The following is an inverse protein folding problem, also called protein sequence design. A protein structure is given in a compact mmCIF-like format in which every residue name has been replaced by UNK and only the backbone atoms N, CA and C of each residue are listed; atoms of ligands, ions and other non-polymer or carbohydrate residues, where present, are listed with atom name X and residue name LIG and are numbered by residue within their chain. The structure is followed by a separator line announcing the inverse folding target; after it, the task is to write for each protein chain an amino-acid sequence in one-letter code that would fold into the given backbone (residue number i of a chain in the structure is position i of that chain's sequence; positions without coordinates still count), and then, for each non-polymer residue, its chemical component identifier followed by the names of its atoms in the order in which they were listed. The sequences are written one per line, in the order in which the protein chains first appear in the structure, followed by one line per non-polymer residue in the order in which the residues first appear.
data_IF_960426172111
#
_entry.id   IF_960426172111
#
_cell.length_a   1.000
_cell.length_b   1.000
_cell.length_c   1.000
_cell.angle_alpha   90.00
_cell.angle_beta   90.00
_cell.angle_gamma   90.00
#
_symmetry.space_group_name_H-M   'P 1'
#
loop_
_entity.id
_entity.type
_entity.pdbx_description
1 polymer ?
#
# COMPACT_ATOMS: atom_id res chain seq x y z
N UNK A 1 35.44 -36.62 -27.21
CA UNK A 1 33.89 -35.98 -26.31
C UNK A 1 34.46 -35.09 -25.11
N UNK A 2 33.81 -33.85 -25.88
CA UNK A 2 33.77 -32.46 -25.05
C UNK A 2 32.28 -31.75 -24.92
N UNK A 3 31.07 -32.34 -24.79
CA UNK A 3 30.30 -31.50 -25.20
C UNK A 3 28.83 -32.04 -23.75
N UNK A 4 29.36 -32.09 -22.89
CA UNK A 4 28.40 -32.04 -21.65
C UNK A 4 28.89 -30.60 -20.55
N UNK A 5 29.78 -30.18 -20.69
CA UNK A 5 30.50 -29.35 -19.35
C UNK A 5 29.57 -27.94 -19.38
N UNK A 6 29.46 -27.50 -20.81
CA UNK A 6 28.60 -26.06 -20.86
C UNK A 6 27.17 -25.92 -20.69
N UNK A 7 26.38 -27.39 -20.62
CA UNK A 7 24.81 -27.71 -20.58
C UNK A 7 24.60 -27.42 -19.36
N UNK A 8 24.95 -27.98 -18.45
CA UNK A 8 24.59 -27.66 -16.97
C UNK A 8 24.86 -26.55 -15.80
N UNK A 9 25.98 -25.61 -16.61
CA UNK A 9 26.07 -24.85 -15.53
C UNK A 9 24.79 -24.10 -16.76
N UNK A 10 24.06 -23.52 -17.89
CA UNK A 10 23.11 -22.76 -18.26
C UNK A 10 21.76 -23.02 -17.27
N UNK A 11 21.45 -24.39 -17.28
CA UNK A 11 20.34 -24.72 -16.49
C UNK A 11 20.19 -24.56 -14.92
N UNK A 12 21.40 -24.38 -14.53
CA UNK A 12 21.82 -23.98 -12.76
C UNK A 12 21.41 -22.59 -13.06
N UNK A 13 22.30 -21.34 -13.38
CA UNK A 13 22.17 -20.30 -13.74
C UNK A 13 20.71 -20.14 -13.92
N UNK A 14 19.86 -20.50 -14.61
CA UNK A 14 18.48 -20.12 -14.93
C UNK A 14 17.80 -20.75 -13.72
N UNK A 15 17.92 -21.45 -13.04
CA UNK A 15 17.24 -21.63 -12.13
C UNK A 15 17.25 -21.11 -10.59
N UNK A 16 18.60 -20.53 -10.14
CA UNK A 16 18.77 -19.51 -9.77
C UNK A 16 18.15 -17.80 -10.16
N UNK A 17 18.47 -17.80 -11.21
CA UNK A 17 17.64 -16.78 -11.50
C UNK A 17 15.67 -16.77 -11.40
N UNK A 18 15.23 -17.66 -11.65
CA UNK A 18 13.85 -18.08 -11.15
C UNK A 18 13.39 -18.64 -10.01
N UNK A 19 14.44 -18.70 -9.06
CA UNK A 19 14.41 -18.46 -7.68
C UNK A 19 14.42 -17.11 -7.37
N UNK A 20 15.15 -16.29 -7.40
CA UNK A 20 15.41 -14.81 -7.48
C UNK A 20 14.33 -14.00 -8.11
N UNK A 21 13.06 -14.36 -9.33
CA UNK A 21 12.30 -13.50 -9.75
C UNK A 21 10.72 -14.46 -9.25
N UNK A 22 10.93 -15.15 -8.18
CA UNK A 22 9.89 -15.80 -8.14
C UNK A 22 9.78 -15.38 -6.51
N UNK A 23 10.84 -15.27 -5.87
CA UNK A 23 10.97 -13.97 -4.73
C UNK A 23 10.89 -12.82 -4.56
N UNK A 24 11.24 -12.24 -6.00
CA UNK A 24 10.15 -11.13 -6.07
C UNK A 24 8.91 -11.37 -5.46
N UNK A 25 8.55 -10.80 -4.35
CA UNK A 25 6.81 -10.31 -4.59
C UNK A 25 7.15 -9.06 -5.62
N UNK A 26 6.33 -9.48 -6.44
CA UNK A 26 5.50 -8.79 -6.98
C UNK A 26 4.39 -8.67 -5.99
N UNK A 27 4.95 -7.19 -4.40
CA UNK A 27 4.06 -6.13 -3.94
C UNK A 27 2.98 -6.20 -5.09
N UNK A 28 2.26 -6.16 -5.55
CA UNK A 28 0.93 -6.30 -5.85
C UNK A 28 0.87 -5.08 -5.45
N UNK A 29 1.26 -3.89 -5.54
CA UNK A 29 0.48 -2.50 -4.92
C UNK A 29 -0.80 -2.86 -4.51
N UNK A 30 -0.53 -3.64 -2.97
CA UNK A 30 -1.72 -3.68 -1.96
C UNK A 30 -2.09 -2.22 -1.77
N UNK A 31 -3.25 -1.86 -2.87
CA UNK A 31 -3.73 -0.02 -2.80
C UNK A 31 -4.38 -0.57 -1.27
N UNK A 32 -3.23 -0.32 -0.33
CA UNK A 32 -3.34 0.41 1.11
C UNK A 32 -3.56 1.89 1.19
N UNK A 33 -4.67 1.86 1.32
CA UNK A 33 -5.51 2.85 1.66
C UNK A 33 -4.81 4.08 2.76
N UNK A 34 -3.34 4.29 2.31
CA UNK A 34 -2.34 4.64 3.21
C UNK A 34 -1.97 6.48 2.52
N UNK A 35 -2.65 6.65 1.64
CA UNK A 35 -2.17 7.97 0.76
C UNK A 35 -3.10 9.28 1.37
N UNK A 36 -2.39 9.73 2.27
CA UNK A 36 -2.93 11.29 2.87
C UNK A 36 -3.63 11.75 1.59
N UNK A 37 -4.69 12.00 1.71
CA UNK A 37 -5.61 13.16 0.53
C UNK A 37 -5.83 14.59 1.01
N UNK A 38 -6.14 14.25 2.19
CA UNK A 38 -6.33 15.76 3.17
C UNK A 38 -7.11 15.50 4.33
N UNK A 39 -7.77 16.74 5.03
CA UNK A 39 -8.36 16.65 6.15
C UNK A 39 -10.04 17.08 5.64
N UNK A 40 -10.87 16.38 6.24
CA UNK A 40 -12.50 16.75 6.76
C UNK A 40 -12.77 17.65 7.77
N UNK A 41 -13.59 18.36 8.17
CA UNK A 41 -14.27 18.95 9.28
C UNK A 41 -15.31 18.51 9.21
N UNK A 42 -15.12 17.81 10.84
CA UNK A 42 -16.24 16.54 11.77
C UNK A 42 -16.39 17.60 13.16
N UNK A 43 -17.76 17.39 13.36
CA UNK A 43 -18.17 17.86 14.45
C UNK A 43 -16.93 17.46 15.84
N UNK A 44 -16.47 18.80 16.86
CA UNK A 44 -15.59 17.95 17.77
C UNK A 44 -16.23 17.52 18.97
N UNK A 45 -15.98 16.05 19.68
CA UNK A 45 -14.47 15.53 19.41
C UNK A 45 -14.83 15.49 18.17
N UNK A 46 -13.80 14.48 17.25
CA UNK A 46 -13.27 13.95 16.53
C UNK A 46 -13.72 12.18 16.78
N UNK A 47 -14.66 11.96 15.81
CA UNK A 47 -15.37 10.41 15.47
C UNK A 47 -15.17 9.36 14.42
N UNK A 48 -13.88 8.60 14.56
CA UNK A 48 -13.59 7.46 13.35
C UNK A 48 -14.54 7.59 12.53
N UNK A 49 -16.04 7.11 12.71
CA UNK A 49 -17.21 6.75 11.97
C UNK A 49 -17.30 8.03 11.06
N UNK A 50 -17.58 8.97 11.90
CA UNK A 50 -18.22 10.17 11.39
C UNK A 50 -17.01 11.00 10.54
N UNK A 51 -15.92 10.53 10.62
CA UNK A 51 -14.81 11.02 10.09
C UNK A 51 -14.77 10.44 8.62
N UNK A 52 -15.12 8.99 8.70
CA UNK A 52 -15.15 7.95 7.85
C UNK A 52 -15.90 8.62 6.71
N UNK A 53 -17.09 8.77 7.53
CA UNK A 53 -18.15 9.22 6.55
C UNK A 53 -18.65 10.54 5.50
N UNK A 54 -17.45 11.52 6.45
CA UNK A 54 -17.46 12.50 5.95
C UNK A 54 -15.96 12.56 4.78
N UNK A 55 -14.95 11.59 5.23
CA UNK A 55 -13.83 11.63 3.80
C UNK A 55 -14.61 10.73 2.38
N UNK A 56 -15.50 10.06 2.46
CA UNK A 56 -16.62 9.42 1.60
C UNK A 56 -17.36 10.46 0.68
N UNK A 57 -17.54 11.79 1.71
CA UNK A 57 -18.28 12.35 0.51
C UNK A 57 -17.51 13.90 0.47
N UNK A 58 -16.45 14.24 0.74
CA UNK A 58 -15.39 15.21 0.56
C UNK A 58 -14.46 14.49 -0.43
N UNK A 59 -13.75 13.12 -0.39
CA UNK A 59 -13.16 12.73 -1.55
C UNK A 59 -13.36 11.73 -1.87
N UNK A 60 -14.08 11.93 -3.33
CA UNK A 60 -14.28 10.90 -4.22
C UNK A 60 -12.72 10.06 -4.49
N UNK A 61 -13.47 8.17 -3.71
CA UNK A 61 -12.74 7.66 -4.04
C UNK A 61 -11.58 6.90 -2.68
N UNK A 62 -11.68 7.89 -1.33
CA UNK A 62 -11.81 8.01 -0.57
C UNK A 62 -11.98 6.56 0.06
N UNK A 63 -11.11 5.80 0.91
CA UNK A 63 -11.08 4.66 1.55
C UNK A 63 -10.88 4.33 3.15
N UNK A 64 -10.09 5.72 3.73
CA UNK A 64 -10.57 5.53 5.09
C UNK A 64 -10.13 6.77 5.61
N UNK A 65 -11.21 7.68 6.58
CA UNK A 65 -10.98 8.31 7.19
C UNK A 65 -10.81 7.86 8.90
N UNK A 66 -9.57 8.71 9.62
CA UNK A 66 -9.45 8.50 11.07
C UNK A 66 -9.25 9.62 11.52
N UNK A 67 -9.32 9.74 12.38
CA UNK A 67 -9.16 10.57 14.06
C UNK A 67 -7.69 10.40 14.26
N UNK A 68 -6.97 11.85 13.98
CA UNK A 68 -5.28 11.88 14.13
C UNK A 68 -5.13 12.79 14.76
N UNK A 69 -4.27 12.68 16.35
CA UNK A 69 -3.73 14.10 16.88
C UNK A 69 -2.59 15.00 16.11
N UNK A 70 -2.88 16.21 16.01
CA UNK A 70 -2.01 16.78 15.18
C UNK A 70 -2.18 18.47 16.02
N UNK A 71 -1.02 19.06 16.60
CA UNK A 71 -0.83 20.20 17.27
C UNK A 71 -2.02 20.02 18.51
N UNK A 72 -2.14 18.89 19.79
CA UNK A 72 -2.96 18.93 20.57
C UNK A 72 -4.58 18.94 20.06
N UNK A 73 -4.83 19.08 18.60
CA UNK A 73 -6.14 18.52 18.14
C UNK A 73 -6.85 17.76 17.41
N UNK A 74 -7.46 16.82 17.67
CA UNK A 74 -8.05 15.67 16.37
C UNK A 74 -8.83 16.58 15.47
N UNK A 75 -7.53 16.15 14.46
CA UNK A 75 -7.79 16.45 12.89
C UNK A 75 -8.20 14.92 12.39
N UNK A 76 -9.23 14.79 11.53
CA UNK A 76 -9.62 13.97 10.70
C UNK A 76 -8.63 13.51 9.19
N UNK A 77 -8.36 13.16 8.89
CA UNK A 77 -7.58 12.73 8.02
C UNK A 77 -7.97 11.47 7.17
N UNK A 78 -8.07 12.05 5.80
CA UNK A 78 -8.82 11.20 5.11
C UNK A 78 -7.45 10.58 4.11
N UNK A 79 -7.90 9.05 3.55
CA UNK A 79 -6.91 8.47 2.91
C UNK A 79 -7.08 7.92 1.78
N UNK A 80 -6.55 7.48 0.42
CA UNK A 80 -6.93 6.96 -0.31
C UNK A 80 -5.75 6.17 -0.97
N UNK A 81 -6.14 5.33 -1.75
CA UNK A 81 -5.37 4.09 -2.57
C UNK A 81 -4.15 5.05 -3.15
#
# INVERSE_FOLDING_TARGET
MAKTFNSICFTTLLLVVLLISAEIPKSEAQATCNVFRGEATVRNPCKNNACQARCLVDYPGACRGVCELHDNELHCHCYVN
#
